data_IF_805956915699
#
_entry.id   IF_805956915699
#
_cell.length_a   1.000
_cell.length_b   1.000
_cell.length_c   1.000
_cell.angle_alpha   90.00
_cell.angle_beta   90.00
_cell.angle_gamma   90.00
#
_symmetry.space_group_name_H-M   'P 1'
#
loop_
_entity.id
_entity.type
_entity.pdbx_description
1 polymer ?
#
# COMPACT_ATOMS: atom_id res chain seq x y z
N UNK A 1 2.46 -14.40 2.52
CA UNK A 1 2.00 -13.43 3.23
C UNK A 1 2.47 -12.43 3.04
N UNK A 2 1.59 -11.42 2.24
CA UNK A 2 2.00 -10.05 1.97
C UNK A 2 1.84 -9.20 3.06
N UNK A 3 3.29 -8.40 3.90
CA UNK A 3 3.23 -7.45 4.78
C UNK A 3 3.48 -6.06 4.25
N UNK A 4 2.26 -5.10 4.83
CA UNK A 4 2.30 -3.73 4.24
C UNK A 4 2.55 -3.31 5.70
N UNK A 5 3.34 -2.09 5.45
CA UNK A 5 3.39 -1.04 6.57
C UNK A 5 4.01 0.42 5.58
N UNK A 6 3.68 1.37 7.32
CA UNK A 6 3.83 2.54 6.91
C UNK A 6 4.89 3.04 8.48
N UNK A 7 5.60 4.43 8.13
CA UNK A 7 6.37 5.08 9.36
C UNK A 7 5.09 5.74 10.12
N UNK A 8 5.21 5.66 11.18
CA UNK A 8 3.97 6.53 12.38
C UNK A 8 4.80 7.74 12.17
N UNK A 9 6.10 7.95 11.78
CA UNK A 9 6.63 9.73 12.13
C UNK A 9 6.78 9.85 10.73
N UNK A 10 5.91 9.88 9.54
CA UNK A 10 6.04 10.25 8.47
C UNK A 10 5.24 10.93 7.80
N UNK A 11 4.64 11.74 9.41
CA UNK A 11 3.06 12.79 9.08
C UNK A 11 2.17 11.81 8.87
N UNK A 12 1.20 12.30 8.69
CA UNK A 12 -0.30 11.96 8.72
C UNK A 12 -0.63 11.17 7.47
N UNK A 13 0.37 11.28 6.37
CA UNK A 13 -0.32 10.71 5.14
C UNK A 13 1.09 9.99 4.67
N UNK A 14 1.38 8.99 5.04
CA UNK A 14 2.83 8.52 4.99
C UNK A 14 3.02 7.36 3.80
N UNK A 15 4.22 7.17 3.28
CA UNK A 15 4.44 6.64 2.13
C UNK A 15 4.09 4.79 2.50
N UNK A 16 3.80 4.00 2.32
CA UNK A 16 3.37 2.11 2.00
C UNK A 16 4.83 2.11 1.43
N UNK A 17 5.35 0.68 2.33
CA UNK A 17 5.86 0.08 2.43
C UNK A 17 5.79 -1.97 2.19
N UNK A 18 6.48 -2.28 0.93
CA UNK A 18 6.38 -3.96 1.72
C UNK A 18 7.24 -4.72 1.85
N UNK A 19 7.60 -5.36 2.44
CA UNK A 19 8.22 -6.37 3.07
C UNK A 19 8.87 -7.14 2.24
N UNK A 20 10.18 -7.19 1.44
CA UNK A 20 10.32 -8.30 0.69
C UNK A 20 11.70 -9.16 1.71
N UNK A 21 11.12 -11.00 1.76
CA UNK A 21 12.20 -11.07 2.46
C UNK A 21 13.37 -11.93 2.12
N UNK A 22 13.40 -11.84 0.49
CA UNK A 22 13.87 -12.53 -0.63
C UNK A 22 14.74 -11.41 -1.50
N UNK A 23 14.40 -9.90 -1.46
CA UNK A 23 15.28 -9.17 -2.07
C UNK A 23 16.35 -8.62 -1.61
N UNK A 24 17.30 -7.88 -2.35
CA UNK A 24 18.49 -6.90 -1.64
C UNK A 24 17.88 -5.67 -1.10
N UNK A 25 16.14 -5.10 -1.50
CA UNK A 25 15.58 -4.39 -0.97
C UNK A 25 14.81 -4.64 0.24
N UNK A 26 15.26 -4.94 1.46
CA UNK A 26 13.82 -5.50 2.95
C UNK A 26 12.99 -4.69 2.57
N UNK A 27 12.41 -3.45 1.91
CA UNK A 27 11.52 -2.38 2.02
C UNK A 27 11.60 -1.60 1.05
N UNK A 28 10.49 -2.40 0.21
CA UNK A 28 10.20 -1.40 -1.29
C UNK A 28 9.01 -0.29 -0.75
N UNK A 29 9.33 0.71 -1.01
CA UNK A 29 8.29 1.84 -1.27
C UNK A 29 7.23 1.12 -2.44
N UNK A 30 6.12 0.76 -2.21
CA UNK A 30 4.51 0.59 -3.15
C UNK A 30 4.26 1.96 -3.28
N UNK A 31 4.22 2.53 -2.77
CA UNK A 31 3.12 3.95 -2.87
C UNK A 31 3.57 5.23 -2.16
N UNK A 32 3.29 6.44 -2.56
CA UNK A 32 3.95 7.73 -1.82
C UNK A 32 2.98 8.21 -0.56
N UNK A 33 1.99 7.86 -0.79
CA UNK A 33 0.92 8.20 0.35
C UNK A 33 -0.01 7.25 1.12
N UNK A 34 -0.52 6.99 2.18
CA UNK A 34 -1.71 5.82 2.86
C UNK A 34 -2.58 5.93 1.68
N UNK A 35 -3.32 7.14 1.53
CA UNK A 35 -4.22 7.67 0.87
C UNK A 35 -4.27 7.03 -0.80
N UNK A 36 -3.02 7.44 -1.54
CA UNK A 36 -2.92 6.88 -3.16
C UNK A 36 -3.14 5.77 -2.90
N UNK A 37 -2.51 5.01 -1.81
CA UNK A 37 -2.55 3.21 -1.58
C UNK A 37 -4.35 2.99 -1.57
N UNK A 38 -4.59 3.46 -0.93
CA UNK A 38 -6.23 3.05 -0.45
C UNK A 38 -6.87 3.17 -2.10
N UNK A 39 -7.07 4.41 -2.13
CA UNK A 39 -7.62 4.66 -3.36
C UNK A 39 -7.10 3.63 -4.17
N UNK A 40 -6.34 3.19 -4.61
CA UNK A 40 -5.56 2.37 -6.10
C UNK A 40 -6.17 0.79 -5.48
N UNK A 41 -6.32 0.67 -3.80
CA UNK A 41 -6.93 -0.41 -3.68
C UNK A 41 -8.58 -0.49 -3.84
N UNK A 42 -8.74 0.57 -3.61
CA UNK A 42 -10.39 0.39 -3.71
C UNK A 42 -10.91 0.63 -5.23
N UNK A 43 -10.32 0.99 -6.03
CA UNK A 43 -10.53 1.12 -7.29
C UNK A 43 -10.11 -0.26 -8.23
N UNK A 44 -9.05 -0.96 -8.10
CA UNK A 44 -8.98 -2.30 -7.81
C UNK A 44 -9.92 -3.49 -7.40
N UNK A 45 -10.53 -2.97 -6.36
CA UNK A 45 -11.92 -3.77 -6.26
C UNK A 45 -13.35 -3.05 -6.73
N UNK A 46 -13.26 -1.85 -7.14
CA UNK A 46 -14.17 -1.75 -7.92
C UNK A 46 -14.96 -2.66 -8.59
N UNK A 47 -14.48 -3.58 -8.95
CA UNK A 47 -15.49 -4.77 -9.96
C UNK A 47 -16.03 -5.48 -8.98
N UNK A 48 -15.94 -5.39 -7.40
CA UNK A 48 -17.14 -6.08 -6.54
C UNK A 48 -18.32 -5.35 -6.11
N UNK A 49 -18.28 -4.21 -6.66
CA UNK A 49 -19.61 -3.14 -6.28
C UNK A 49 -20.25 -2.85 -7.82
N UNK A 50 -20.03 -3.20 -8.84
CA UNK A 50 -20.85 -3.42 -10.08
C UNK A 50 -22.31 -4.30 -10.01
N UNK A 51 -23.15 -3.54 -9.14
CA UNK A 51 -24.76 -4.18 -9.26
C UNK A 51 -25.39 -4.52 -10.72
N UNK A 52 -25.21 -5.74 -10.63
CA UNK A 52 -26.08 -6.15 -11.58
C UNK A 52 -27.52 -5.43 -11.69
#
# INVERSE_FOLDING_TARGET
MHVFFFKLNEGDNPPIYFYNEHGNDKFVRIAYSFTDFLISRLEMNGSLFEEK
#
